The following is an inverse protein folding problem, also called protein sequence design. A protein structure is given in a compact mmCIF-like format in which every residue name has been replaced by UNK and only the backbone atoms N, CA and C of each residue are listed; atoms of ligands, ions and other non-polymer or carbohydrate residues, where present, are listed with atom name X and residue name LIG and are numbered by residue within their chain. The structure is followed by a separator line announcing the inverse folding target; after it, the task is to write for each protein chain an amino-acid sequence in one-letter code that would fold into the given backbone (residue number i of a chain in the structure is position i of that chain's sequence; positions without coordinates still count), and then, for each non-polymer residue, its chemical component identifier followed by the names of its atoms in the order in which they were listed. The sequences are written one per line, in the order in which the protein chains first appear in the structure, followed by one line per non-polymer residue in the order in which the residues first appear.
data_IF_036406292030
#
_entry.id   IF_036406292030
#
_cell.length_a   1.000
_cell.length_b   1.000
_cell.length_c   1.000
_cell.angle_alpha   90.00
_cell.angle_beta   90.00
_cell.angle_gamma   90.00
#
_symmetry.space_group_name_H-M   'P 1'
#
loop_
_entity.id
_entity.type
_entity.pdbx_description
1 polymer ?
#
# COMPACT_ATOMS: atom_id res chain seq x y z
N UNK A 1 -13.17 13.67 -12.59
CA UNK A 1 -13.09 11.78 -13.20
C UNK A 1 -11.98 11.53 -14.37
N UNK A 2 -11.32 10.21 -13.58
CA UNK A 2 -10.33 10.02 -14.16
C UNK A 2 -10.64 9.08 -15.33
N UNK A 3 -10.42 9.85 -16.62
CA UNK A 3 -10.50 9.19 -17.77
C UNK A 3 -10.78 7.67 -18.23
N UNK A 4 -10.44 6.74 -17.63
CA UNK A 4 -11.46 5.27 -17.41
C UNK A 4 -12.42 5.09 -17.75
N UNK A 5 -12.06 4.20 -18.84
CA UNK A 5 -13.46 3.51 -19.54
C UNK A 5 -13.96 2.42 -19.13
N UNK A 6 -13.86 2.34 -17.77
CA UNK A 6 -14.00 0.89 -16.85
C UNK A 6 -15.14 1.43 -15.50
N UNK A 7 -15.93 0.91 -15.94
CA UNK A 7 -17.24 1.27 -15.11
C UNK A 7 -17.05 0.18 -13.66
N UNK A 8 -16.67 0.87 -12.59
CA UNK A 8 -16.41 0.23 -11.58
C UNK A 8 -15.76 0.98 -10.55
N UNK A 9 -15.87 0.73 -9.30
CA UNK A 9 -15.60 1.45 -7.89
C UNK A 9 -14.49 2.30 -7.60
N UNK A 10 -13.73 2.65 -8.50
CA UNK A 10 -12.18 3.24 -8.45
C UNK A 10 -12.36 4.38 -8.12
N UNK A 11 -13.32 4.95 -8.64
CA UNK A 11 -13.45 6.45 -8.00
C UNK A 11 -13.58 6.65 -6.79
N UNK A 12 -14.93 5.89 -6.48
CA UNK A 12 -14.69 6.16 -5.08
C UNK A 12 -13.84 5.55 -4.11
N UNK A 13 -13.04 5.06 -4.92
CA UNK A 13 -11.55 5.16 -4.07
C UNK A 13 -10.61 5.73 -3.65
N UNK A 14 -10.56 6.46 -5.30
CA UNK A 14 -9.51 7.78 -5.40
C UNK A 14 -10.36 8.37 -4.35
N UNK A 15 -11.37 8.98 -3.94
CA UNK A 15 -12.00 10.42 -3.47
C UNK A 15 -11.65 10.08 -1.89
N UNK A 16 -11.95 8.50 -1.63
CA UNK A 16 -11.64 8.48 0.21
C UNK A 16 -9.89 8.40 0.27
N UNK A 17 -8.94 8.10 -0.94
CA UNK A 17 -7.61 8.32 -0.95
C UNK A 17 -7.74 9.55 -0.55
N UNK A 18 -7.93 10.60 -1.62
CA UNK A 18 -7.89 12.26 -0.76
C UNK A 18 -8.35 12.61 -0.44
N UNK A 19 -9.62 12.34 0.53
CA UNK A 19 -9.94 12.60 1.88
C UNK A 19 -8.82 11.72 2.97
N UNK A 20 -8.07 10.90 3.05
CA UNK A 20 -7.27 10.03 4.06
C UNK A 20 -5.95 11.16 4.10
N UNK A 21 -5.54 10.91 5.73
CA UNK A 21 -4.24 11.42 5.74
C UNK A 21 -2.95 10.52 5.62
N UNK A 22 -3.36 8.95 5.47
CA UNK A 22 -2.56 8.19 5.62
C UNK A 22 -3.20 7.25 4.59
N UNK A 23 -3.00 6.28 3.58
CA UNK A 23 -3.11 5.31 3.20
C UNK A 23 -2.34 3.77 3.64
N UNK A 24 -2.80 2.55 4.28
CA UNK A 24 -2.20 1.91 4.36
C UNK A 24 -2.82 0.95 3.10
N UNK A 25 -1.61 0.25 2.93
CA UNK A 25 -2.04 -1.23 1.83
C UNK A 25 -2.08 -2.16 2.59
N UNK A 26 -2.80 -3.20 2.43
CA UNK A 26 -3.17 -4.20 3.05
C UNK A 26 -2.75 -5.41 1.85
N UNK A 27 -1.86 -6.87 1.73
CA UNK A 27 -1.38 -7.54 0.83
C UNK A 27 -1.30 -8.71 1.27
N UNK A 28 -1.21 -9.72 1.08
CA UNK A 28 -0.75 -10.96 1.61
C UNK A 28 0.34 -11.17 0.13
N UNK A 29 1.75 -11.44 0.42
CA UNK A 29 3.33 -11.56 -0.54
C UNK A 29 2.79 -13.10 -0.97
N UNK A 30 2.47 -13.10 -2.55
CA UNK A 30 2.52 -13.63 -3.50
C UNK A 30 3.42 -13.86 -4.27
N UNK A 31 4.72 -15.39 -4.37
CA UNK A 31 5.73 -14.76 -5.35
C UNK A 31 6.54 -13.65 -5.32
N UNK A 32 6.58 -13.12 -3.38
CA UNK A 32 7.72 -11.70 -4.16
C UNK A 32 6.81 -10.46 -4.15
N UNK A 33 5.79 -10.15 -4.45
CA UNK A 33 5.15 -9.59 -5.02
C UNK A 33 3.23 -9.33 -4.49
N UNK A 34 2.85 -8.32 -4.18
CA UNK A 34 1.43 -8.03 -4.25
C UNK A 34 0.33 -8.74 -4.82
N UNK A 35 -0.93 -9.25 -4.54
CA UNK A 35 -1.80 -9.67 -4.95
C UNK A 35 -2.27 -8.99 -6.77
N UNK A 36 -2.99 -9.73 -7.56
CA UNK A 36 -3.61 -9.00 -9.01
C UNK A 36 -4.28 -7.69 -9.03
N UNK A 37 -5.32 -8.26 -8.20
CA UNK A 37 -6.07 -6.86 -7.61
C UNK A 37 -5.50 -5.62 -6.72
N UNK A 38 -4.53 -5.74 -6.43
CA UNK A 38 -4.03 -4.80 -5.25
C UNK A 38 -2.52 -3.73 -6.53
N UNK A 39 -2.06 -4.95 -7.38
CA UNK A 39 -1.31 -4.45 -8.57
C UNK A 39 -2.06 -3.39 -9.51
N UNK A 40 -3.24 -3.86 -10.00
CA UNK A 40 -3.99 -3.21 -10.80
C UNK A 40 -4.90 -2.12 -9.78
N UNK A 41 -4.82 -1.85 -8.98
CA UNK A 41 -5.46 -0.62 -8.14
C UNK A 41 -3.89 -0.17 -7.95
N UNK A 42 -2.98 0.03 -7.61
CA UNK A 42 -1.66 0.69 -7.39
C UNK A 42 -1.31 1.49 -9.13
N UNK A 43 -1.50 0.39 -10.21
CA UNK A 43 -1.43 1.46 -11.46
C UNK A 43 -2.49 2.01 -11.91
N UNK A 44 -3.70 1.96 -11.32
CA UNK A 44 -4.59 3.23 -11.66
C UNK A 44 -4.72 4.43 -10.76
N UNK A 45 -4.04 3.99 -9.33
CA UNK A 45 -3.63 5.13 -8.49
C UNK A 45 -2.74 5.83 -8.91
N UNK A 46 -1.78 5.67 -9.68
CA UNK A 46 0.09 5.74 -10.45
C UNK A 46 -0.66 6.67 -11.59
N UNK A 47 -1.35 6.47 -12.50
CA UNK A 47 -2.20 6.92 -13.15
C UNK A 47 -2.68 8.29 -12.95
N UNK A 48 -3.72 7.93 -12.16
CA UNK A 48 -5.02 9.05 -11.74
C UNK A 48 -4.83 10.01 -10.97
N UNK A 49 -3.83 9.83 -9.94
CA UNK A 49 -3.20 10.89 -8.90
C UNK A 49 -2.16 11.29 -9.57
N UNK A 50 -0.94 11.31 -9.69
CA UNK A 50 0.36 11.80 -10.38
C UNK A 50 0.09 12.31 -10.94
N UNK A 51 -0.93 12.97 -11.77
CA UNK A 51 -1.29 13.61 -13.15
C UNK A 51 0.27 14.05 -14.05
N UNK A 52 0.95 12.73 -13.99
CA UNK A 52 2.21 12.76 -15.33
C UNK A 52 2.22 12.69 -16.31
N UNK A 53 0.96 12.14 -16.91
CA UNK A 53 0.49 11.41 -18.09
C UNK A 53 -0.94 12.44 -18.70
N UNK A 54 -1.07 12.22 -19.69
CA UNK A 54 -2.24 13.01 -20.22
C UNK A 54 -1.74 14.22 -20.85
N UNK A 55 -2.86 15.40 -21.68
CA UNK A 55 -2.73 16.35 -22.26
C UNK A 55 -2.25 17.69 -21.08
N UNK A 56 -3.14 17.56 -20.09
CA UNK A 56 -3.09 18.17 -19.00
C UNK A 56 -1.79 17.51 -17.97
N UNK A 57 -0.70 18.36 -17.60
CA UNK A 57 0.12 17.97 -16.65
C UNK A 57 -0.13 18.66 -15.66
N UNK A 58 0.02 17.83 -14.03
CA UNK A 58 0.24 19.04 -13.22
C UNK A 58 0.81 18.43 -11.88
N UNK A 59 0.41 18.55 -11.32
CA UNK A 59 1.01 18.38 -9.39
C UNK A 59 0.27 17.21 -9.06
N UNK A 60 0.83 16.32 -8.53
CA UNK A 60 0.61 14.98 -7.99
C UNK A 60 -0.90 15.16 -6.94
N UNK A 61 -1.95 14.49 -7.35
CA UNK A 61 -2.92 14.91 -6.64
C UNK A 61 -3.09 14.72 -4.91
N UNK A 62 -2.47 13.67 -4.15
CA UNK A 62 -1.67 13.03 -3.51
C UNK A 62 -0.69 13.43 -2.68
N UNK A 63 0.08 14.08 -3.56
CA UNK A 63 1.49 14.73 -3.04
C UNK A 63 1.75 14.96 -1.72
N UNK A 64 2.89 14.47 -0.57
CA UNK A 64 2.67 14.76 0.84
C UNK A 64 2.00 13.88 1.90
N UNK A 65 0.70 13.02 1.00
CA UNK A 65 0.07 12.21 1.67
C UNK A 65 1.27 11.01 2.42
N UNK A 66 0.94 10.59 3.34
CA UNK A 66 1.44 9.59 3.73
C UNK A 66 1.15 8.23 3.04
N UNK A 67 2.00 6.81 3.56
CA UNK A 67 1.54 5.65 3.13
C UNK A 67 2.59 4.51 3.84
N UNK A 68 1.66 3.51 4.51
CA UNK A 68 2.55 2.71 4.95
C UNK A 68 2.27 1.03 4.11
N UNK A 69 2.67 -0.33 4.66
CA UNK A 69 2.02 -1.16 4.10
C UNK A 69 1.99 -2.55 5.15
N UNK A 70 1.05 -3.16 5.35
CA UNK A 70 0.61 -3.89 6.01
C UNK A 70 1.17 -5.20 5.30
N UNK A 71 1.58 -6.47 5.48
CA UNK A 71 2.05 -7.60 4.62
C UNK A 71 1.67 -8.81 5.73
N UNK A 72 1.30 -9.99 4.55
CA UNK A 72 1.59 -11.18 5.05
C UNK A 72 2.20 -11.83 4.05
N UNK A 73 2.98 -12.74 4.53
CA UNK A 73 3.71 -13.41 3.89
C UNK A 73 4.09 -15.31 4.53
N UNK A 74 4.65 -16.07 3.25
CA UNK A 74 4.97 -17.19 4.06
C UNK A 74 6.73 -17.83 4.46
N UNK A 75 7.75 -16.94 3.79
CA UNK A 75 8.89 -16.59 4.19
C UNK A 75 9.09 -15.82 5.04
N UNK A 76 10.10 -15.69 5.88
CA UNK A 76 10.59 -14.68 6.91
C UNK A 76 10.60 -13.50 6.13
N UNK A 77 9.91 -12.46 6.90
CA UNK A 77 9.31 -10.79 5.89
C UNK A 77 10.58 -10.26 5.27
N UNK A 78 11.90 -10.67 5.89
CA UNK A 78 13.41 -9.71 5.04
C UNK A 78 13.46 -10.27 4.11
N UNK A 79 12.76 -11.65 3.53
CA UNK A 79 13.04 -12.95 2.51
C UNK A 79 11.77 -12.45 1.41
N UNK A 80 10.75 -12.19 1.96
CA UNK A 80 9.38 -12.62 1.66
C UNK A 80 8.71 -11.10 1.08
N UNK A 81 8.72 -10.48 1.39
CA UNK A 81 8.68 -8.73 1.37
C UNK A 81 9.36 -7.98 0.81
N UNK A 82 10.78 -8.28 0.94
CA UNK A 82 11.82 -6.92 0.49
C UNK A 82 11.52 -6.75 -0.77
N UNK A 83 11.19 -8.00 -1.72
CA UNK A 83 11.36 -6.91 -3.36
C UNK A 83 10.04 -5.93 -3.40
N UNK A 84 8.70 -6.47 -3.05
CA UNK A 84 7.91 -5.43 -3.14
C UNK A 84 7.94 -4.37 -1.97
N UNK A 85 8.06 -4.35 -0.95
CA UNK A 85 8.79 -3.35 -0.01
C UNK A 85 9.76 -2.14 -0.89
N UNK A 86 10.67 -2.98 -1.46
CA UNK A 86 11.49 -1.50 -2.31
C UNK A 86 10.79 -1.20 -3.74
N UNK A 87 9.77 -2.19 -4.60
CA UNK A 87 9.06 -1.52 -5.35
C UNK A 87 8.23 -0.30 -4.85
N UNK A 88 7.44 -0.30 -3.43
CA UNK A 88 6.46 0.73 -2.93
C UNK A 88 7.59 2.46 -2.46
N UNK A 89 8.46 1.93 -2.20
CA UNK A 89 9.68 2.59 -2.21
C UNK A 89 9.69 3.67 -3.08
N UNK A 90 10.06 2.58 -4.08
CA UNK A 90 10.29 3.72 -5.40
C UNK A 90 9.07 4.19 -5.69
N UNK A 91 7.66 3.77 -5.91
CA UNK A 91 6.67 4.37 -5.69
C UNK A 91 5.84 5.62 -5.00
N UNK A 92 6.40 5.26 -4.06
CA UNK A 92 6.01 6.36 -3.13
C UNK A 92 7.04 7.82 -3.24
N UNK A 93 8.53 7.38 -3.84
CA UNK A 93 9.03 8.26 -4.43
C UNK A 93 9.05 8.94 -5.45
N UNK A 94 7.97 8.45 -6.58
CA UNK A 94 7.69 8.67 -7.86
C UNK A 94 6.54 9.40 -7.63
N UNK A 95 5.87 9.07 -6.67
CA UNK A 95 4.07 9.99 -6.48
C UNK A 95 4.30 11.02 -5.59
N UNK A 96 5.50 11.29 -5.12
CA UNK A 96 5.61 12.66 -3.96
C UNK A 96 4.88 12.35 -2.57
N UNK A 97 4.85 10.88 -2.45
CA UNK A 97 4.53 10.10 -1.01
C UNK A 97 5.36 9.93 0.29
N UNK A 98 4.79 10.21 1.63
CA UNK A 98 5.86 9.96 2.60
C UNK A 98 5.46 8.93 3.03
N UNK A 99 6.84 7.85 2.43
CA UNK A 99 6.38 6.66 3.18
C UNK A 99 6.92 6.52 4.53
N UNK A 100 6.24 5.72 5.28
CA UNK A 100 5.63 5.91 6.86
C UNK A 100 6.88 4.35 7.02
N UNK A 101 6.54 3.32 5.89
CA UNK A 101 7.32 1.60 6.36
C UNK A 101 6.51 1.07 6.17
N UNK A 102 6.24 -0.03 6.69
CA UNK A 102 5.86 -1.59 6.74
C UNK A 102 6.18 -2.41 7.87
N UNK A 103 4.85 -2.83 7.74
CA UNK A 103 4.55 -4.32 8.69
C UNK A 103 4.46 -5.13 8.08
N UNK A 104 4.76 -6.65 8.63
CA UNK A 104 4.92 -8.13 8.08
C UNK A 104 4.50 -9.05 8.91
N UNK A 105 4.05 -9.96 8.91
CA UNK A 105 3.78 -11.34 9.97
C UNK A 105 4.12 -12.47 8.36
N UNK A 106 4.84 -13.51 9.30
CA UNK A 106 4.61 -14.34 8.82
C UNK A 106 3.43 -15.60 8.80
N UNK A 107 2.89 -15.96 7.74
CA UNK A 107 2.08 -17.23 7.96
C UNK A 107 2.89 -18.93 7.77
N UNK A 108 2.10 -19.35 8.68
CA UNK A 108 2.89 -20.77 8.44
C UNK A 108 2.28 -21.57 8.60
N UNK A 109 0.80 -21.70 7.94
CA UNK A 109 0.58 -22.54 7.09
C UNK A 109 -0.85 -22.61 7.45
N UNK A 110 -1.95 -24.04 6.55
CA UNK A 110 -3.14 -23.38 6.84
C UNK A 110 -3.48 -24.00 8.25
N UNK A 111 -3.40 -25.02 8.72
CA UNK A 111 -3.02 -25.88 9.75
C UNK A 111 -2.62 -25.04 11.47
N UNK A 112 -2.16 -23.67 11.22
CA UNK A 112 -1.94 -22.84 12.14
C UNK A 112 -2.69 -21.65 12.44
N UNK A 113 -3.14 -21.35 13.90
CA UNK A 113 -3.54 -19.90 13.92
C UNK A 113 -2.47 -18.90 13.35
N UNK A 114 -3.18 -18.48 12.54
CA UNK A 114 -2.30 -16.74 12.35
C UNK A 114 -1.94 -16.18 13.42
N UNK A 115 -3.11 -15.70 13.94
CA UNK A 115 -2.78 -14.54 15.12
C UNK A 115 -2.57 -15.39 16.42
N UNK A 116 -1.22 -14.45 17.03
CA UNK A 116 -1.04 -14.81 18.38
C UNK A 116 -0.92 -13.75 19.29
N UNK A 117 -0.63 -13.52 20.56
CA UNK A 117 -0.55 -12.31 21.30
C UNK A 117 0.69 -11.34 21.24
N UNK A 118 2.09 -12.13 20.27
CA UNK A 118 3.34 -11.50 19.92
C UNK A 118 3.01 -10.64 18.89
N UNK A 119 2.18 -11.24 17.70
CA UNK A 119 1.85 -10.34 16.56
C UNK A 119 0.62 -9.43 16.55
N UNK A 120 0.20 -9.69 17.71
CA UNK A 120 -1.23 -8.68 17.89
C UNK A 120 -0.27 -7.59 18.84
N UNK A 121 0.78 -7.81 19.66
CA UNK A 121 1.44 -6.66 20.14
C UNK A 121 2.27 -5.55 19.39
N UNK A 122 2.96 -6.98 18.51
CA UNK A 122 3.42 -6.00 17.24
C UNK A 122 2.99 -5.24 16.28
N UNK A 123 1.74 -5.62 15.53
CA UNK A 123 1.27 -5.00 15.21
C UNK A 123 0.40 -3.89 15.55
N UNK A 124 -0.13 -3.56 16.85
CA UNK A 124 -0.41 -2.18 17.67
C UNK A 124 0.44 -1.39 17.32
N UNK A 125 1.67 -1.85 17.93
CA UNK A 125 2.83 -0.74 18.27
C UNK A 125 3.30 -0.29 16.49
N UNK A 126 3.07 -1.24 15.99
CA UNK A 126 3.22 -0.41 14.36
C UNK A 126 2.10 0.66 14.00
N UNK A 127 0.77 0.26 14.29
CA UNK A 127 -0.28 0.87 14.11
C UNK A 127 -0.33 2.55 14.61
N UNK A 128 0.39 2.46 16.18
CA UNK A 128 0.41 3.84 17.16
C UNK A 128 1.59 4.56 16.49
N UNK A 129 2.76 3.64 15.87
CA UNK A 129 3.95 4.58 15.42
C UNK A 129 3.11 5.38 14.00
N UNK A 130 2.17 5.28 13.34
CA UNK A 130 1.36 5.52 12.01
C UNK A 130 1.05 6.45 12.67
N UNK A 131 -0.08 6.55 13.64
CA UNK A 131 -0.54 7.30 14.25
C UNK A 131 0.09 8.53 14.52
N UNK A 132 1.02 8.28 15.29
CA UNK A 132 2.36 9.16 15.77
C UNK A 132 2.83 10.59 14.39
N UNK A 133 3.10 9.37 13.29
CA UNK A 133 3.91 9.69 11.77
C UNK A 133 2.97 10.74 11.38
N UNK A 134 1.69 10.78 11.10
CA UNK A 134 0.35 11.46 10.11
C UNK A 134 0.23 13.04 10.73
#
# INVERSE_FOLDING_TARGET
MFGCGQRDDVQAVFDKVLESDCVVLATPIYAWYCTPPMKALLDRLVYGMNKFYGREKGPSLWQGKAMALLMTCGYRPEKGCDLFEEGMRRYCKHSGLRYLGSHAERHLGYDTAFMDADKEARTRAFARELMGAV
#
